data_IF_737596376062
#
_entry.id   IF_737596376062
#
_cell.length_a   1.000
_cell.length_b   1.000
_cell.length_c   1.000
_cell.angle_alpha   90.00
_cell.angle_beta   90.00
_cell.angle_gamma   90.00
#
_symmetry.space_group_name_H-M   'P 1'
#
loop_
_entity.id
_entity.type
_entity.pdbx_description
1 polymer ?
#
# COMPACT_ATOMS: atom_id res chain seq x y z
N UNK A 1 -4.33 21.92 -11.11
CA UNK A 1 -5.64 21.15 -10.31
C UNK A 1 -4.77 20.69 -9.46
N UNK A 2 -5.05 20.35 -7.55
CA UNK A 2 -4.36 19.79 -6.46
C UNK A 2 -4.63 18.54 -6.74
N UNK A 3 -3.52 17.58 -6.86
CA UNK A 3 -3.43 16.27 -6.63
C UNK A 3 -3.36 15.98 -5.25
N UNK A 4 -4.06 15.03 -4.43
CA UNK A 4 -4.25 14.59 -3.37
C UNK A 4 -3.56 13.60 -3.06
N UNK A 5 -3.32 12.42 -4.13
CA UNK A 5 -2.14 11.74 -4.40
C UNK A 5 -1.07 11.34 -4.93
N UNK A 6 0.04 11.23 -3.88
CA UNK A 6 1.62 12.16 -4.07
C UNK A 6 1.96 10.70 -5.51
N UNK A 7 1.19 9.45 -5.12
CA UNK A 7 1.98 9.10 -6.25
C UNK A 7 1.62 9.25 -8.08
N UNK A 8 0.44 9.60 -7.69
CA UNK A 8 0.09 10.15 -8.93
C UNK A 8 0.56 11.71 -9.53
N UNK A 9 0.60 12.65 -8.79
CA UNK A 9 1.48 13.34 -8.98
C UNK A 9 2.97 13.05 -8.96
N UNK A 10 3.49 12.17 -8.67
CA UNK A 10 4.85 11.37 -9.21
C UNK A 10 5.27 11.67 -10.80
N UNK A 11 4.17 10.50 -11.16
CA UNK A 11 3.78 9.59 -12.30
C UNK A 11 3.56 10.66 -13.14
N UNK A 12 2.49 11.43 -12.91
CA UNK A 12 2.76 12.69 -13.79
C UNK A 12 3.55 13.53 -14.26
N UNK A 13 4.91 13.30 -13.40
CA UNK A 13 5.99 14.25 -13.62
C UNK A 13 6.91 13.44 -14.12
N UNK A 14 6.75 12.04 -14.58
CA UNK A 14 7.78 11.20 -15.01
C UNK A 14 8.83 11.16 -13.87
N UNK A 15 8.27 11.01 -12.67
CA UNK A 15 9.31 11.21 -10.99
C UNK A 15 9.10 9.52 -10.82
N UNK A 16 10.00 8.79 -10.65
CA UNK A 16 10.36 7.81 -9.68
C UNK A 16 9.38 7.42 -8.95
N UNK A 17 8.96 6.73 -8.54
CA UNK A 17 7.83 5.90 -7.16
C UNK A 17 8.95 5.15 -6.31
N UNK A 18 9.07 5.38 -5.10
CA UNK A 18 9.23 4.35 -4.54
C UNK A 18 8.46 3.76 -3.89
N UNK A 19 8.21 2.15 -3.69
CA UNK A 19 7.31 1.12 -3.35
C UNK A 19 8.39 0.65 -2.32
N UNK A 20 7.11 0.06 -1.07
CA UNK A 20 7.80 -0.70 -0.10
C UNK A 20 7.68 -1.92 -0.29
N UNK A 21 7.46 -2.13 -0.91
CA UNK A 21 6.75 -4.15 -1.66
C UNK A 21 5.46 -4.80 -1.10
N UNK A 22 5.09 -5.65 -1.18
CA UNK A 22 4.29 -6.85 -0.58
C UNK A 22 3.70 -6.60 0.77
N UNK A 23 2.53 -6.01 1.26
CA UNK A 23 2.32 -6.03 2.97
C UNK A 23 1.16 -7.34 2.69
N UNK A 24 1.13 -8.41 3.04
CA UNK A 24 0.16 -9.16 3.59
C UNK A 24 -0.99 -8.61 4.46
N UNK A 25 -2.21 -8.96 3.62
CA UNK A 25 -3.55 -8.68 4.03
C UNK A 25 -3.55 -9.03 5.55
N UNK A 26 -3.90 -8.06 6.88
CA UNK A 26 -3.48 -8.82 8.23
C UNK A 26 -2.12 -7.93 8.89
N UNK A 27 -1.53 -8.12 7.96
CA UNK A 27 -0.05 -7.71 8.78
C UNK A 27 0.69 -6.79 9.75
N UNK A 28 -0.17 -6.50 10.50
CA UNK A 28 0.04 -4.77 10.76
C UNK A 28 1.52 -4.80 11.78
N UNK A 29 2.43 -5.83 11.74
CA UNK A 29 3.70 -4.89 12.27
C UNK A 29 4.77 -4.38 10.87
N UNK A 30 4.39 -5.11 9.64
CA UNK A 30 4.57 -4.85 8.38
C UNK A 30 4.54 -3.48 7.93
N UNK A 31 2.84 -3.01 8.07
CA UNK A 31 1.81 -1.98 7.69
C UNK A 31 2.92 -0.83 8.63
N UNK A 32 2.68 -1.22 9.90
CA UNK A 32 3.27 0.28 10.81
C UNK A 32 4.72 0.37 10.34
N UNK A 33 5.59 -0.58 10.21
CA UNK A 33 6.97 -0.18 9.52
C UNK A 33 7.09 0.79 8.51
N UNK A 34 5.96 -0.02 7.39
CA UNK A 34 6.02 0.48 6.02
C UNK A 34 5.32 2.41 6.03
N UNK A 35 4.19 2.46 7.39
CA UNK A 35 3.64 3.62 7.42
C UNK A 35 4.67 4.81 8.07
N UNK A 36 6.24 3.99 8.90
CA UNK A 36 7.00 4.56 9.49
C UNK A 36 8.09 4.94 8.26
N UNK A 37 7.99 4.49 7.17
CA UNK A 37 9.08 4.49 6.09
C UNK A 37 8.87 5.56 5.17
N UNK A 38 9.92 6.52 4.01
CA UNK A 38 9.61 7.13 3.58
C UNK A 38 9.30 6.53 2.39
N UNK A 39 8.73 5.75 2.01
CA UNK A 39 8.11 4.90 1.08
C UNK A 39 7.06 5.86 0.15
N UNK A 40 7.04 6.08 -0.85
CA UNK A 40 5.66 6.89 -1.27
C UNK A 40 4.44 5.79 -1.26
N UNK A 41 4.86 4.91 -1.57
CA UNK A 41 3.65 3.69 -1.83
C UNK A 41 4.07 2.18 -1.51
N UNK A 42 2.96 1.60 -1.01
CA UNK A 42 2.65 0.20 -0.71
C UNK A 42 1.52 -0.70 -1.23
N UNK A 43 1.75 -1.57 -1.23
CA UNK A 43 0.53 -2.65 -2.18
C UNK A 43 0.32 -3.33 -1.05
N UNK A 44 -1.20 -3.58 -0.83
CA UNK A 44 -1.65 -4.91 0.02
C UNK A 44 -1.84 -5.93 -0.68
N UNK A 45 -1.31 -7.09 -0.22
CA UNK A 45 -1.88 -8.52 -0.88
C UNK A 45 -3.14 -9.10 -0.68
N UNK A 46 -4.23 -9.23 -1.25
CA UNK A 46 -5.28 -9.44 -1.13
C UNK A 46 -5.93 -10.59 -1.83
N UNK A 47 -4.77 -10.91 -2.76
CA UNK A 47 -5.64 -12.09 -3.58
C UNK A 47 -5.74 -13.79 -2.67
N UNK A 48 -4.39 -13.92 -2.29
CA UNK A 48 -4.12 -14.80 -1.60
C UNK A 48 -4.61 -15.02 -0.21
N UNK A 49 -4.98 -14.38 0.61
CA UNK A 49 -5.49 -14.08 1.82
C UNK A 49 -6.96 -14.56 2.00
N UNK A 50 -7.50 -13.97 1.09
CA UNK A 50 -8.90 -13.41 0.89
C UNK A 50 -9.06 -12.62 1.61
N UNK A 51 -9.80 -11.56 1.21
CA UNK A 51 -10.49 -10.22 1.28
C UNK A 51 -11.20 -10.00 2.16
N UNK A 52 -10.64 -9.27 3.20
CA UNK A 52 -11.80 -9.06 4.28
C UNK A 52 -11.20 -7.06 5.02
N UNK A 53 -12.60 -6.82 4.96
CA UNK A 53 -12.73 -5.22 5.18
C UNK A 53 -12.46 -4.81 6.38
N UNK A 54 -12.76 -5.67 7.52
CA UNK A 54 -12.22 -5.73 9.00
C UNK A 54 -10.69 -4.90 8.99
N UNK A 55 -9.74 -5.81 8.17
CA UNK A 55 -8.30 -6.53 8.45
C UNK A 55 -7.84 -4.43 7.30
N UNK A 56 -8.15 -4.68 6.72
CA UNK A 56 -7.79 -4.02 5.50
C UNK A 56 -8.71 -2.32 6.23
N UNK A 57 -9.86 -2.35 6.78
CA UNK A 57 -9.90 -1.66 7.65
C UNK A 57 -8.79 -0.86 8.81
N UNK A 58 -8.59 -2.00 9.40
CA UNK A 58 -7.38 -1.69 10.70
C UNK A 58 -5.68 -1.70 9.99
N UNK A 59 -5.84 -2.15 9.06
CA UNK A 59 -4.17 -1.99 7.91
C UNK A 59 -4.40 -0.01 8.00
N UNK A 60 -5.32 0.55 7.08
CA UNK A 60 -5.39 1.39 6.49
C UNK A 60 -5.43 2.56 8.13
N UNK A 61 -5.64 2.26 9.28
CA UNK A 61 -4.97 2.91 10.55
C UNK A 61 -4.07 2.94 10.67
N UNK A 62 -2.92 1.72 10.73
CA UNK A 62 -2.01 1.85 10.84
C UNK A 62 -0.85 2.91 9.96
N UNK A 63 -1.78 2.84 8.86
CA UNK A 63 -0.43 3.35 7.83
C UNK A 63 -0.69 4.75 8.23
N UNK A 64 -1.49 5.67 8.66
CA UNK A 64 -1.93 6.53 9.08
C UNK A 64 -0.64 6.93 10.55
N UNK A 65 -0.15 7.14 10.21
CA UNK A 65 1.35 7.85 11.52
C UNK A 65 0.97 8.93 11.82
N UNK A 66 -0.26 9.15 12.78
CA UNK A 66 -0.59 10.74 13.28
C UNK A 66 0.36 11.65 14.22
N UNK A 67 1.52 10.89 14.30
CA UNK A 67 2.57 12.30 14.50
C UNK A 67 3.09 13.06 13.49
N UNK A 68 3.40 11.92 12.74
CA UNK A 68 3.78 12.84 11.34
C UNK A 68 2.92 13.74 10.76
N UNK A 69 1.87 13.47 10.21
CA UNK A 69 0.67 14.19 9.97
C UNK A 69 0.54 15.27 10.98
N UNK A 70 0.80 15.21 12.38
CA UNK A 70 1.21 17.29 12.95
C UNK A 70 2.61 17.45 12.57
N UNK A 71 3.03 16.95 12.56
CA UNK A 71 4.82 17.37 12.51
C UNK A 71 4.97 18.24 10.94
N UNK A 72 4.57 17.15 10.09
CA UNK A 72 4.54 18.01 8.81
C UNK A 72 3.18 18.42 8.12
N UNK A 73 2.34 18.52 8.51
CA UNK A 73 1.12 19.21 8.28
C UNK A 73 0.45 18.76 7.57
N UNK A 74 0.25 17.23 6.68
CA UNK A 74 -0.28 16.67 5.83
C UNK A 74 0.23 15.33 4.94
N UNK A 75 -0.56 14.39 5.42
CA UNK A 75 -0.77 12.77 5.17
C UNK A 75 -0.54 13.24 3.22
N UNK A 76 0.18 11.98 3.02
CA UNK A 76 0.14 11.93 1.31
C UNK A 76 0.58 10.60 0.91
N UNK A 77 0.29 9.94 1.65
CA UNK A 77 0.52 8.38 1.48
C UNK A 77 -0.43 7.88 0.70
N UNK A 78 -0.09 7.06 -0.10
CA UNK A 78 -0.98 6.71 -1.32
C UNK A 78 -0.75 5.05 -1.22
N UNK A 79 -2.45 4.30 -1.00
CA UNK A 79 -2.44 2.95 -1.27
C UNK A 79 -2.87 2.28 -2.45
N UNK A 80 -2.09 1.44 -2.96
CA UNK A 80 -2.46 0.71 -4.37
C UNK A 80 -2.88 -0.11 -3.58
N UNK A 81 -3.92 -1.56 -4.22
CA UNK A 81 -4.75 -2.44 -3.88
C UNK A 81 -4.97 -3.00 -5.37
N UNK A 82 -3.33 -4.34 -4.97
CA UNK A 82 -3.54 -5.08 -5.79
C UNK A 82 -4.79 -6.44 -5.18
N UNK A 83 -5.77 -6.43 -5.47
CA UNK A 83 -6.43 -7.65 -5.78
C UNK A 83 -6.48 -8.23 -7.49
N UNK A 84 -5.31 -8.86 -7.50
CA UNK A 84 -5.54 -9.60 -8.71
C UNK A 84 -6.43 -10.38 -8.77
N UNK A 85 -7.25 -10.62 -9.45
CA UNK A 85 -8.22 -12.02 -9.07
C UNK A 85 -7.86 -12.40 -10.62
N UNK A 86 -7.36 -13.46 -10.37
CA UNK A 86 -6.77 -14.88 -10.91
C UNK A 86 -6.59 -14.50 -12.46
N UNK A 87 -4.95 -14.80 -12.80
CA UNK A 87 -4.91 -15.68 -13.98
C UNK A 87 -3.57 -15.95 -14.49
N UNK A 88 -2.92 -16.84 -13.66
CA UNK A 88 -1.73 -17.44 -13.11
C UNK A 88 -1.97 -18.70 -12.09
N UNK A 89 -2.64 -19.73 -12.65
CA UNK A 89 -2.42 -20.70 -12.08
C UNK A 89 -0.92 -21.35 -11.74
N UNK A 90 -0.59 -21.93 -10.33
CA UNK A 90 0.57 -22.05 -10.20
C UNK A 90 0.72 -23.63 -10.36
N UNK A 91 -0.27 -24.58 -10.96
CA UNK A 91 0.30 -26.03 -12.05
C UNK A 91 0.46 -25.87 -13.36
N UNK A 92 0.85 -24.54 -13.99
CA UNK A 92 2.06 -24.21 -15.05
C UNK A 92 3.23 -24.99 -15.13
N UNK A 93 4.08 -25.02 -14.07
CA UNK A 93 5.16 -25.33 -14.33
C UNK A 93 5.94 -27.17 -14.01
N UNK A 94 4.98 -27.95 -13.70
CA UNK A 94 5.25 -29.45 -14.29
C UNK A 94 4.37 -30.03 -14.92
N UNK A 95 4.56 -29.99 -16.23
CA UNK A 95 3.44 -31.37 -17.07
C UNK A 95 4.24 -30.85 -18.57
#
# INVERSE_FOLDING_TARGET
MVRYNKVIELLEQDKPVFCSGLVWNGNLDDMTYVGDSDYDMTIVEMEHQGFDFNDLRTMLQFLMNRKKVVEKGSYRQTLLRLCESHRIPVNAING
#
